data_IF_734013855750
#
_entry.id   IF_734013855750
#
_cell.length_a   1.000
_cell.length_b   1.000
_cell.length_c   1.000
_cell.angle_alpha   90.00
_cell.angle_beta   90.00
_cell.angle_gamma   90.00
#
_symmetry.space_group_name_H-M   'P 1'
#
loop_
_entity.id
_entity.type
_entity.pdbx_description
1 polymer ?
#
# COMPACT_ATOMS: atom_id res chain seq x y z
N UNK A 1 19.54 32.13 -93.97
CA UNK A 1 18.35 33.24 -93.93
C UNK A 1 17.33 32.50 -93.42
N UNK A 2 16.94 32.29 -92.43
CA UNK A 2 15.40 32.24 -91.46
C UNK A 2 15.59 31.78 -90.54
N UNK A 3 15.45 32.29 -89.38
CA UNK A 3 14.92 32.68 -87.93
C UNK A 3 13.67 31.35 -87.90
N UNK A 4 14.28 30.83 -86.81
CA UNK A 4 13.02 30.03 -86.23
C UNK A 4 13.44 30.23 -84.56
N UNK A 5 12.11 30.48 -84.18
CA UNK A 5 12.08 30.99 -82.86
C UNK A 5 11.08 29.99 -81.60
N UNK A 6 11.97 29.69 -81.00
CA UNK A 6 11.12 28.23 -80.05
C UNK A 6 10.49 29.23 -78.82
N UNK A 7 9.23 29.05 -78.67
CA UNK A 7 8.56 29.85 -77.41
C UNK A 7 8.75 29.10 -76.04
N UNK A 8 9.06 29.60 -75.24
CA UNK A 8 9.51 29.20 -74.05
C UNK A 8 8.24 29.16 -73.11
N UNK A 9 7.75 28.09 -72.49
CA UNK A 9 6.53 27.87 -71.81
C UNK A 9 7.23 27.36 -71.07
N UNK A 10 6.80 28.57 -69.24
CA UNK A 10 6.76 28.52 -68.12
C UNK A 10 6.04 27.86 -67.65
N UNK A 11 6.95 26.80 -67.09
CA UNK A 11 6.43 25.68 -66.03
C UNK A 11 5.87 26.69 -64.21
N UNK A 12 4.96 26.97 -64.15
CA UNK A 12 4.28 26.86 -62.77
C UNK A 12 4.20 26.41 -61.91
N UNK A 13 5.13 25.82 -60.78
CA UNK A 13 5.78 24.62 -60.03
C UNK A 13 4.63 25.20 -58.89
N UNK A 14 3.42 25.03 -58.36
CA UNK A 14 2.61 25.23 -57.76
C UNK A 14 3.24 24.56 -56.11
N UNK A 15 3.39 25.85 -55.36
CA UNK A 15 4.08 25.01 -54.14
C UNK A 15 2.59 25.35 -53.60
N UNK A 16 1.99 24.36 -52.96
CA UNK A 16 0.85 24.18 -51.93
C UNK A 16 0.51 22.86 -51.36
N UNK A 17 0.61 22.19 -50.21
CA UNK A 17 0.52 21.59 -49.58
C UNK A 17 1.64 20.13 -49.14
N UNK A 18 2.67 20.67 -48.24
CA UNK A 18 3.09 19.96 -47.40
C UNK A 18 3.17 20.88 -45.99
N UNK A 19 2.62 21.51 -45.45
CA UNK A 19 2.82 21.77 -43.98
C UNK A 19 0.46 21.20 -43.14
N UNK A 20 0.64 19.73 -43.22
CA UNK A 20 -0.41 19.39 -42.26
C UNK A 20 0.04 18.00 -41.68
N UNK A 21 1.32 17.30 -41.65
CA UNK A 21 1.43 15.90 -40.81
C UNK A 21 2.59 15.99 -39.62
N UNK A 22 2.85 17.22 -39.69
CA UNK A 22 4.37 17.75 -38.35
C UNK A 22 3.81 18.24 -36.77
N UNK A 23 2.45 17.87 -37.26
CA UNK A 23 1.73 18.76 -35.55
C UNK A 23 0.94 18.43 -34.62
N UNK A 24 0.78 16.66 -34.82
CA UNK A 24 0.22 15.06 -34.34
C UNK A 24 0.94 14.56 -33.52
N UNK A 25 2.06 14.70 -33.29
CA UNK A 25 2.98 14.15 -32.75
C UNK A 25 3.75 14.06 -31.51
N UNK A 26 3.48 15.77 -31.07
CA UNK A 26 4.15 16.08 -29.47
C UNK A 26 3.11 16.07 -28.24
N UNK A 27 2.20 15.49 -28.71
CA UNK A 27 1.19 15.70 -27.49
C UNK A 27 1.36 13.85 -26.23
N UNK A 28 1.99 13.12 -27.18
CA UNK A 28 2.08 11.57 -26.66
C UNK A 28 3.36 11.04 -25.97
N UNK A 29 4.21 12.15 -25.65
CA UNK A 29 5.73 11.84 -25.33
C UNK A 29 5.88 12.15 -23.46
N UNK A 30 5.39 11.77 -22.68
CA UNK A 30 5.28 12.21 -21.05
C UNK A 30 5.63 11.17 -20.42
N UNK A 31 5.19 9.84 -20.92
CA UNK A 31 5.58 8.43 -20.48
C UNK A 31 5.56 7.40 -21.70
N UNK A 32 7.11 7.18 -22.42
CA UNK A 32 7.31 6.45 -23.28
C UNK A 32 6.50 4.73 -23.56
N UNK A 33 6.69 4.49 -22.32
CA UNK A 33 5.83 3.01 -22.23
C UNK A 33 5.31 3.15 -20.82
N UNK A 34 4.55 2.46 -20.81
CA UNK A 34 3.11 2.49 -19.63
C UNK A 34 4.48 1.68 -18.38
N UNK A 35 4.32 2.67 -17.31
CA UNK A 35 5.32 1.80 -15.77
C UNK A 35 4.82 0.82 -15.49
N UNK A 36 5.95 -0.18 -15.16
CA UNK A 36 5.56 -1.85 -14.18
C UNK A 36 5.21 -0.73 -13.05
N UNK A 37 4.68 -1.29 -11.85
CA UNK A 37 4.28 -1.02 -10.83
C UNK A 37 3.90 -2.46 -9.71
N UNK A 38 4.89 -1.96 -8.53
CA UNK A 38 5.39 -2.63 -7.37
C UNK A 38 4.67 -1.79 -6.26
N UNK A 39 4.18 -2.24 -5.22
CA UNK A 39 3.64 -2.15 -4.23
C UNK A 39 4.09 -2.98 -3.28
N UNK A 40 4.99 -2.68 -2.47
CA UNK A 40 5.20 -3.09 -1.14
C UNK A 40 4.84 -3.31 0.09
N UNK A 41 4.47 -3.34 0.93
CA UNK A 41 3.91 -3.50 2.45
C UNK A 41 4.71 -4.36 3.26
N UNK A 42 4.89 -3.76 4.36
CA UNK A 42 5.29 -4.23 5.77
C UNK A 42 4.08 -4.68 6.62
N UNK A 43 3.82 -5.70 7.18
CA UNK A 43 3.15 -5.53 8.57
C UNK A 43 3.75 -5.45 10.01
N UNK A 44 2.79 -4.44 10.08
CA UNK A 44 3.81 -4.18 12.03
C UNK A 44 4.90 -3.30 12.31
N UNK A 45 5.26 -2.98 10.79
CA UNK A 45 6.93 -1.78 10.99
C UNK A 45 6.10 -0.37 11.29
N UNK A 46 6.51 -0.28 12.19
CA UNK A 46 6.32 1.42 13.08
C UNK A 46 7.51 2.32 12.08
N UNK A 47 7.10 3.54 12.45
CA UNK A 47 7.09 4.82 11.91
C UNK A 47 9.13 4.92 11.71
N UNK A 48 9.22 5.00 13.16
CA UNK A 48 10.74 4.56 13.59
C UNK A 48 12.01 3.77 13.17
N UNK A 49 11.38 2.36 12.56
CA UNK A 49 12.33 1.33 11.90
C UNK A 49 12.58 1.24 10.83
N UNK A 50 13.24 2.43 10.48
CA UNK A 50 14.12 2.67 9.48
C UNK A 50 15.61 3.11 9.77
N UNK A 51 17.06 3.17 9.24
CA UNK A 51 17.87 3.47 9.32
C UNK A 51 17.72 5.21 9.47
N UNK A 52 17.69 5.76 8.47
CA UNK A 52 17.01 6.82 7.68
C UNK A 52 16.48 7.58 8.53
N UNK A 53 16.24 7.57 9.81
CA UNK A 53 15.37 8.12 11.16
C UNK A 53 16.08 8.14 12.22
N UNK A 54 17.77 7.70 11.97
CA UNK A 54 18.47 7.54 13.04
C UNK A 54 18.14 6.88 13.53
N UNK A 55 17.66 5.21 13.64
CA UNK A 55 17.44 3.98 14.72
C UNK A 55 18.51 3.82 15.55
N UNK A 56 18.55 4.11 16.65
CA UNK A 56 19.74 4.02 17.08
C UNK A 56 20.56 2.10 17.17
N UNK A 57 19.99 0.91 16.98
CA UNK A 57 20.45 -0.39 16.76
C UNK A 57 20.08 -1.07 15.16
N UNK A 58 18.95 -0.67 14.69
CA UNK A 58 18.26 -1.27 13.80
C UNK A 58 19.43 -0.54 12.60
N UNK A 59 19.89 -1.64 11.53
CA UNK A 59 20.14 -1.13 10.18
C UNK A 59 19.10 -1.67 9.12
N UNK A 60 19.04 -0.34 7.87
CA UNK A 60 18.12 -0.73 6.78
C UNK A 60 18.42 -0.13 5.95
N UNK A 61 19.67 -0.86 5.27
CA UNK A 61 20.75 -0.09 3.83
C UNK A 61 19.65 -0.29 2.97
N UNK A 62 18.73 -0.63 2.26
CA UNK A 62 18.03 -1.12 1.28
C UNK A 62 16.98 -0.14 1.19
N UNK A 63 16.08 -0.18 2.64
CA UNK A 63 15.39 1.17 2.51
C UNK A 63 16.27 2.69 2.52
N UNK A 64 16.56 2.66 3.40
CA UNK A 64 17.87 3.61 3.27
C UNK A 64 18.55 4.41 1.40
N UNK A 65 18.72 3.56 1.25
CA UNK A 65 19.29 3.62 -0.43
C UNK A 65 18.25 3.81 -0.66
N UNK A 66 16.84 3.46 -0.82
CA UNK A 66 15.60 3.66 -1.28
C UNK A 66 15.22 5.18 -1.22
N UNK A 67 15.38 5.78 -0.17
CA UNK A 67 14.94 6.86 0.60
C UNK A 67 15.84 8.08 -0.11
N UNK A 68 17.06 7.63 -0.02
CA UNK A 68 18.10 8.49 -0.43
C UNK A 68 18.45 8.77 -1.94
N UNK A 69 17.53 8.18 -2.65
CA UNK A 69 17.10 7.77 -4.28
C UNK A 69 15.66 8.00 -5.01
N UNK A 70 15.15 7.93 -3.73
CA UNK A 70 13.77 8.30 -4.25
C UNK A 70 12.90 9.41 -3.74
N UNK A 71 11.56 9.83 -3.61
CA UNK A 71 10.66 10.75 -2.71
C UNK A 71 9.96 9.73 -1.73
N UNK A 72 11.00 10.32 -0.30
CA UNK A 72 10.84 10.15 0.87
C UNK A 72 9.23 10.75 1.57
N UNK A 73 8.40 10.19 2.08
CA UNK A 73 7.72 10.89 3.20
C UNK A 73 7.55 10.83 4.43
N UNK A 74 7.66 12.21 4.96
CA UNK A 74 8.11 12.42 6.03
C UNK A 74 6.60 11.80 7.17
N UNK A 75 5.39 12.10 6.70
CA UNK A 75 4.27 12.10 6.96
C UNK A 75 3.74 11.37 6.17
N UNK A 76 3.63 9.81 6.00
CA UNK A 76 3.10 9.22 5.37
C UNK A 76 1.98 8.24 6.27
N UNK A 77 0.87 7.73 5.64
CA UNK A 77 -0.41 7.66 6.88
C UNK A 77 -0.56 6.15 6.33
N UNK A 78 -0.71 5.12 7.45
CA UNK A 78 -1.92 4.23 6.57
C UNK A 78 -3.26 4.26 6.78
N UNK A 79 -4.20 3.56 6.63
CA UNK A 79 -5.64 3.68 6.46
C UNK A 79 -6.63 3.53 7.70
N UNK A 80 -5.78 2.85 8.27
CA UNK A 80 -6.11 2.71 9.78
C UNK A 80 -4.93 2.06 10.48
N UNK A 81 -5.18 1.94 12.50
CA UNK A 81 -4.30 1.63 12.91
C UNK A 81 -3.84 0.02 12.86
N UNK A 82 -4.27 -0.65 11.81
CA UNK A 82 -4.50 -2.12 11.54
C UNK A 82 -4.44 -2.81 10.21
N UNK A 83 -3.37 -3.85 10.37
CA UNK A 83 -3.74 -4.52 8.82
C UNK A 83 -4.86 -4.45 7.89
N UNK A 84 -5.70 -5.55 7.81
CA UNK A 84 -6.81 -5.37 6.87
C UNK A 84 -7.43 -4.78 6.79
N UNK A 85 -7.92 -3.54 7.32
CA UNK A 85 -8.74 -1.60 7.14
C UNK A 85 -7.27 -1.47 6.29
N UNK A 86 -6.08 -1.30 6.65
CA UNK A 86 -5.71 -0.51 5.66
C UNK A 86 -5.28 -1.21 4.42
N UNK A 87 -4.88 -1.98 4.44
CA UNK A 87 -4.96 -3.45 2.71
C UNK A 87 -6.21 -3.18 2.40
N UNK A 88 -7.22 -2.69 2.78
CA UNK A 88 -8.70 -2.53 1.95
C UNK A 88 -8.69 -1.33 1.42
N UNK A 89 -7.72 -0.17 2.34
CA UNK A 89 -7.72 1.41 1.61
C UNK A 89 -6.97 1.23 0.73
N UNK A 90 -6.03 0.55 0.97
CA UNK A 90 -4.93 0.46 -0.58
C UNK A 90 -5.42 0.02 -2.07
N UNK A 91 -6.35 -1.19 -1.91
CA UNK A 91 -6.90 -1.50 -2.70
C UNK A 91 -8.30 -0.47 -3.62
N UNK A 92 -8.74 0.43 -2.76
CA UNK A 92 -9.95 0.78 -3.10
C UNK A 92 -9.64 2.41 -2.99
N UNK A 93 -8.84 3.08 -2.22
CA UNK A 93 -8.24 4.33 -1.73
C UNK A 93 -9.48 4.91 -1.37
N UNK A 94 -10.25 4.14 -0.82
CA UNK A 94 -11.39 4.67 0.73
C UNK A 94 -10.91 4.40 1.65
N UNK A 95 -11.68 4.95 3.08
CA UNK A 95 -11.60 4.68 4.24
C UNK A 95 -11.88 3.54 4.35
N UNK A 96 -11.23 2.34 5.54
CA UNK A 96 -11.58 1.38 5.73
C UNK A 96 -13.05 0.69 5.59
N UNK A 97 -13.66 1.58 6.52
CA UNK A 97 -15.42 1.47 6.99
C UNK A 97 -16.44 1.94 6.08
N UNK A 98 -15.96 2.34 4.78
CA UNK A 98 -17.06 2.40 3.59
C UNK A 98 -16.43 0.95 3.15
N UNK A 99 -15.70 0.26 3.51
CA UNK A 99 -15.74 -1.23 2.84
C UNK A 99 -16.49 -2.42 3.30
N UNK A 100 -16.56 -1.92 4.68
CA UNK A 100 -16.83 -3.27 5.52
C UNK A 100 -15.50 -3.70 5.82
N UNK A 101 -14.52 -3.30 6.23
CA UNK A 101 -13.30 -3.81 6.99
C UNK A 101 -13.13 -2.89 7.77
N UNK A 102 -13.91 -2.98 9.34
CA UNK A 102 -13.51 -3.01 10.35
C UNK A 102 -12.58 -2.70 11.33
N UNK A 103 -12.07 -4.04 10.87
CA UNK A 103 -11.12 -4.61 11.94
C UNK A 103 -10.27 -5.88 11.49
N UNK A 104 -9.56 -6.10 11.50
CA UNK A 104 -8.42 -7.52 11.46
C UNK A 104 -9.62 -8.78 10.89
N UNK A 105 -9.07 -9.17 9.66
CA UNK A 105 -9.28 -10.21 9.46
C UNK A 105 -11.14 -9.75 9.15
N UNK A 106 -11.82 -8.91 8.58
CA UNK A 106 -12.55 -8.56 8.28
C UNK A 106 -12.59 -9.23 6.72
N UNK A 107 -13.37 -9.54 5.65
CA UNK A 107 -13.31 -9.55 4.22
C UNK A 107 -13.45 -8.29 3.84
N UNK A 108 -12.89 -8.09 2.65
CA UNK A 108 -13.43 -6.85 1.45
C UNK A 108 -14.73 -7.35 0.85
N UNK A 109 -15.62 -6.31 0.75
CA UNK A 109 -16.40 -6.23 0.43
C UNK A 109 -16.59 -6.80 -1.34
N UNK A 110 -17.08 -7.79 -1.81
CA UNK A 110 -17.17 -8.13 -3.26
C UNK A 110 -18.12 -6.96 -4.48
N UNK A 111 -18.63 -5.79 -3.73
CA UNK A 111 -19.00 -4.47 -4.68
C UNK A 111 -18.03 -4.00 -4.55
N UNK A 112 -16.95 -3.71 -3.72
CA UNK A 112 -15.85 -2.76 -4.02
C UNK A 112 -15.12 -2.71 -5.55
N UNK A 113 -14.84 -1.61 -5.67
CA UNK A 113 -13.67 -1.46 -7.32
C UNK A 113 -12.95 -1.49 -6.71
N UNK A 114 -11.74 -2.78 -6.78
CA UNK A 114 -10.07 -2.55 -6.40
C UNK A 114 -9.44 -2.46 -7.89
N UNK A 115 -8.38 -1.81 -7.25
CA UNK A 115 -6.87 -1.58 -8.08
C UNK A 115 -6.52 -3.08 -9.01
N UNK A 116 -6.38 -3.81 -8.14
CA UNK A 116 -5.46 -4.61 -9.46
C UNK A 116 -7.22 -4.89 -10.39
N UNK A 117 -7.99 -5.20 -10.30
CA UNK A 117 -8.76 -5.46 -11.37
C UNK A 117 -9.18 -4.34 -12.58
N UNK A 118 -8.73 -2.70 -11.71
CA UNK A 118 -8.92 -1.54 -12.33
C UNK A 118 -7.78 -1.53 -13.41
N UNK A 119 -6.42 -1.98 -12.74
CA UNK A 119 -4.95 -2.63 -13.48
C UNK A 119 -5.08 -3.55 -15.00
N UNK A 120 -5.73 -4.59 -14.65
CA UNK A 120 -6.26 -5.66 -15.71
C UNK A 120 -7.22 -5.35 -16.41
N UNK A 121 -8.05 -4.46 -16.01
CA UNK A 121 -8.63 -3.81 -17.23
C UNK A 121 -8.00 -2.60 -18.63
N UNK A 122 -6.97 -2.13 -17.53
CA UNK A 122 -6.07 -1.26 -18.04
C UNK A 122 -4.75 -2.11 -19.22
N UNK A 123 -4.87 -3.45 -19.04
CA UNK A 123 -3.74 -4.58 -19.56
C UNK A 123 -2.38 -4.59 -18.87
N UNK A 124 -2.92 -4.82 -17.76
CA UNK A 124 -1.58 -4.79 -16.55
C UNK A 124 -1.53 -6.28 -16.69
N UNK A 125 -1.11 -7.20 -16.85
CA UNK A 125 -0.70 -8.07 -15.59
C UNK A 125 -0.53 -8.05 -14.34
N UNK A 126 -1.44 -9.00 -13.62
CA UNK A 126 -1.59 -8.49 -11.85
C UNK A 126 -0.99 -9.57 -11.10
N UNK A 127 -0.25 -9.34 -9.95
CA UNK A 127 0.31 -10.55 -9.64
C UNK A 127 0.24 -10.18 -8.00
N UNK A 128 -0.02 -10.91 -6.99
CA UNK A 128 -0.04 -10.49 -5.38
C UNK A 128 0.67 -12.12 -4.88
N UNK A 129 1.67 -11.45 -3.95
CA UNK A 129 2.77 -12.13 -3.08
C UNK A 129 2.52 -11.95 -1.65
N UNK A 130 2.58 -12.78 -0.73
CA UNK A 130 2.35 -12.89 0.73
C UNK A 130 0.89 -12.76 1.37
N UNK A 131 0.99 -12.31 2.37
CA UNK A 131 -0.41 -11.68 3.46
C UNK A 131 -1.37 -11.23 2.46
N UNK A 132 -2.69 -12.00 2.25
CA UNK A 132 -3.86 -11.36 1.88
C UNK A 132 -4.75 -10.77 2.50
N UNK A 133 -5.09 -11.22 3.82
CA UNK A 133 -6.01 -10.77 5.05
C UNK A 133 -7.26 -9.79 5.00
N UNK A 134 -7.50 -10.02 3.52
CA UNK A 134 -8.84 -9.67 3.01
C UNK A 134 -10.09 -10.40 2.78
N UNK A 135 -9.80 -12.09 3.18
CA UNK A 135 -10.81 -13.33 3.15
C UNK A 135 -11.72 -13.14 4.27
N UNK A 136 -11.81 -12.51 5.22
CA UNK A 136 -12.41 -13.00 6.43
C UNK A 136 -11.99 -14.07 7.23
N UNK A 137 -10.81 -14.49 6.73
CA UNK A 137 -10.41 -15.84 8.25
C UNK A 137 -9.57 -14.86 9.08
N UNK A 138 -9.28 -15.28 10.54
CA UNK A 138 -8.57 -15.43 11.05
C UNK A 138 -7.56 -16.64 11.68
N UNK A 139 -6.56 -16.21 12.42
CA UNK A 139 -5.89 -17.12 13.45
C UNK A 139 -4.32 -16.72 12.64
N UNK A 140 -3.31 -17.66 13.10
CA UNK A 140 -1.69 -17.78 12.16
C UNK A 140 -2.09 -18.10 10.71
N UNK A 141 -1.55 -17.96 9.85
CA UNK A 141 -1.42 -17.93 8.09
C UNK A 141 -1.57 -19.30 8.09
N UNK A 142 -2.85 -19.39 7.29
CA UNK A 142 -2.47 -20.50 6.25
C UNK A 142 -2.89 -20.53 4.47
N UNK A 143 -2.85 -21.14 4.06
CA UNK A 143 -3.26 -21.49 2.39
C UNK A 143 -4.48 -21.00 2.58
N UNK A 144 -4.71 -19.99 0.97
CA UNK A 144 -5.97 -19.64 1.08
C UNK A 144 -6.36 -20.56 -0.57
N UNK A 145 -7.79 -21.25 0.55
CA UNK A 145 -8.69 -22.23 -0.53
C UNK A 145 -8.50 -21.60 -1.89
N UNK A 146 -8.66 -22.48 -3.02
CA UNK A 146 -8.76 -21.86 -4.33
C UNK A 146 -10.16 -21.48 -4.20
N UNK A 147 -11.38 -22.16 -4.09
CA UNK A 147 -12.39 -21.80 -4.13
C UNK A 147 -13.22 -20.90 -2.36
N UNK A 148 -12.52 -20.48 -2.09
CA UNK A 148 -12.67 -19.24 -1.28
C UNK A 148 -13.26 -17.92 -2.04
N UNK A 149 -14.47 -17.61 -1.75
CA UNK A 149 -15.09 -16.70 -2.74
C UNK A 149 -14.26 -15.47 -2.31
N UNK A 150 -13.40 -14.98 -1.42
CA UNK A 150 -12.84 -13.98 -1.46
C UNK A 150 -11.42 -14.08 -1.24
N UNK A 151 -10.50 -15.16 -2.18
CA UNK A 151 -9.40 -15.08 -2.88
C UNK A 151 -8.89 -13.87 -3.66
N UNK A 152 -7.44 -13.79 -4.00
CA UNK A 152 -6.90 -12.51 -4.44
C UNK A 152 -7.95 -12.07 -6.04
N UNK A 153 -7.32 -13.69 -6.49
CA UNK A 153 -8.13 -13.58 -8.00
C UNK A 153 -9.50 -12.75 -7.92
N UNK A 154 -10.43 -13.08 -6.93
CA UNK A 154 -12.01 -12.24 -7.09
C UNK A 154 -11.93 -10.80 -7.27
N UNK A 155 -10.53 -10.13 -6.84
CA UNK A 155 -10.44 -8.91 -6.92
C UNK A 155 -9.43 -8.35 -7.84
N UNK A 156 -8.89 -9.12 -9.14
CA UNK A 156 -8.24 -9.13 -10.37
C UNK A 156 -7.24 -9.27 -10.14
N UNK A 157 -6.46 -9.53 -9.15
CA UNK A 157 -5.33 -10.63 -9.59
C UNK A 157 -5.22 -11.68 -10.40
N UNK A 158 -4.56 -11.80 -11.61
CA UNK A 158 -4.19 -13.14 -12.08
C UNK A 158 -3.55 -14.11 -11.45
N UNK A 159 -2.60 -13.36 -10.91
CA UNK A 159 -1.50 -14.61 -10.26
C UNK A 159 -1.33 -14.53 -8.99
N UNK A 160 -1.40 -15.33 -8.13
CA UNK A 160 -1.36 -14.77 -6.31
C UNK A 160 -0.78 -16.53 -5.69
N UNK A 161 0.75 -15.86 -5.12
CA UNK A 161 1.32 -16.89 -4.41
C UNK A 161 1.16 -16.01 -2.83
N UNK A 162 -0.12 -16.78 -1.65
CA UNK A 162 -0.84 -15.72 -0.84
C UNK A 162 -0.51 -17.18 0.33
N UNK A 163 -1.06 -16.24 2.00
CA UNK A 163 -1.77 -17.15 2.67
C UNK A 163 -2.87 -15.73 3.13
N UNK A 164 -3.81 -16.40 4.43
CA UNK A 164 -4.60 -15.39 5.05
C UNK A 164 -3.86 -14.44 5.63
N UNK A 165 -3.33 -14.72 6.39
CA UNK A 165 -2.65 -13.96 7.37
C UNK A 165 -0.88 -13.61 7.86
N UNK A 166 -0.53 -13.70 9.05
CA UNK A 166 1.12 -13.46 8.66
C UNK A 166 1.37 -14.85 8.98
N UNK A 167 3.08 -15.18 8.84
CA UNK A 167 3.68 -16.42 8.53
C UNK A 167 5.28 -15.57 8.27
N UNK A 168 5.92 -16.81 8.39
CA UNK A 168 7.34 -16.46 8.97
C UNK A 168 8.15 -17.46 7.98
N UNK A 169 8.90 -18.38 8.96
CA UNK A 169 10.29 -19.68 8.12
C UNK A 169 9.18 -20.38 8.23
N UNK A 170 9.32 -20.99 6.66
CA UNK A 170 8.77 -22.43 5.75
C UNK A 170 7.39 -22.09 5.87
N UNK A 171 6.76 -21.35 5.02
CA UNK A 171 5.58 -21.48 5.07
C UNK A 171 4.78 -21.89 4.38
N UNK A 172 3.82 -22.43 4.36
CA UNK A 172 2.77 -22.99 3.59
C UNK A 172 1.81 -22.08 2.68
N UNK A 173 1.96 -21.53 1.61
CA UNK A 173 1.53 -20.81 0.58
C UNK A 173 0.61 -21.65 -0.33
N UNK A 174 -0.31 -20.44 -0.65
CA UNK A 174 -1.44 -21.22 -2.06
C UNK A 174 -1.28 -20.37 -3.05
N UNK A 175 -0.75 -21.05 -4.14
CA UNK A 175 -0.33 -20.68 -5.77
C UNK A 175 -1.66 -21.03 -6.46
N UNK A 176 -2.74 -19.72 -6.45
CA UNK A 176 -3.72 -19.57 -7.13
C UNK A 176 -4.61 -20.41 -6.75
N UNK A 177 -4.90 -21.21 -5.45
CA UNK A 177 -5.44 -22.63 -4.96
C UNK A 177 -4.82 -23.76 -4.32
N UNK A 178 -3.69 -23.62 -4.81
CA UNK A 178 -2.93 -24.97 -5.05
C UNK A 178 -1.64 -25.08 -3.86
N UNK A 179 -1.94 -25.66 -2.98
CA UNK A 179 -0.92 -25.35 -1.01
C UNK A 179 0.14 -26.06 -1.95
N UNK A 180 1.18 -25.10 -1.55
CA UNK A 180 2.77 -25.32 -1.49
C UNK A 180 3.53 -25.24 -0.39
N UNK A 181 4.24 -25.54 0.24
CA UNK A 181 5.27 -25.84 1.13
C UNK A 181 6.75 -24.99 0.96
N UNK A 182 6.98 -24.25 1.58
CA UNK A 182 8.07 -23.51 1.11
C UNK A 182 9.19 -24.01 2.21
N UNK A 183 10.90 -23.87 1.97
CA UNK A 183 12.14 -23.85 3.33
C UNK A 183 12.51 -22.20 3.13
N UNK A 184 12.82 -22.05 4.08
CA UNK A 184 13.51 -20.22 4.29
C UNK A 184 12.49 -19.76 5.04
N UNK A 185 13.11 -18.09 4.94
CA UNK A 185 12.73 -16.82 5.08
C UNK A 185 11.42 -16.72 4.18
N UNK A 186 10.40 -16.48 4.75
CA UNK A 186 9.04 -16.16 3.72
C UNK A 186 9.66 -14.58 3.07
N UNK A 187 9.96 -13.65 3.68
CA UNK A 187 9.99 -12.01 3.03
C UNK A 187 11.28 -12.64 1.57
N UNK A 188 12.12 -13.65 1.91
CA UNK A 188 12.81 -13.73 0.41
C UNK A 188 12.04 -14.54 -0.88
N UNK A 189 11.24 -15.62 0.41
CA UNK A 189 10.35 -16.52 -0.99
C UNK A 189 9.24 -15.34 -1.60
N UNK A 190 8.83 -14.79 -0.89
CA UNK A 190 7.59 -13.67 -1.80
C UNK A 190 8.47 -13.07 -2.51
N UNK A 191 9.65 -12.39 -2.32
CA UNK A 191 10.71 -11.85 -3.68
C UNK A 191 11.00 -12.11 -4.63
N UNK A 192 11.33 -13.85 -4.08
CA UNK A 192 11.75 -14.56 -5.69
C UNK A 192 10.83 -14.76 -6.41
N UNK A 193 9.97 -15.04 -5.88
CA UNK A 193 8.33 -15.58 -6.57
C UNK A 193 8.17 -14.83 -6.97
N UNK A 194 8.24 -13.16 -6.66
CA UNK A 194 7.75 -12.42 -7.49
C UNK A 194 8.39 -11.85 -8.72
N UNK A 195 9.66 -12.05 -8.38
CA UNK A 195 11.01 -11.64 -9.29
C UNK A 195 10.61 -12.62 -10.44
N UNK A 196 10.62 -14.23 -10.49
CA UNK A 196 10.30 -15.25 -11.10
C UNK A 196 8.98 -14.84 -11.90
N UNK A 197 7.71 -14.26 -11.56
CA UNK A 197 6.38 -13.86 -12.02
C UNK A 197 6.74 -12.26 -12.75
N UNK A 198 7.71 -11.53 -12.42
CA UNK A 198 7.65 -10.63 -13.63
C UNK A 198 8.79 -10.55 -14.71
N UNK A 199 9.88 -11.29 -14.58
CA UNK A 199 10.45 -11.89 -15.66
C UNK A 199 9.62 -12.28 -16.78
N UNK A 200 9.29 -13.19 -16.81
CA UNK A 200 7.67 -13.38 -17.46
C UNK A 200 6.80 -12.63 -17.98
N UNK A 201 6.48 -11.70 -17.19
CA UNK A 201 5.65 -10.61 -17.78
C UNK A 201 6.64 -9.58 -18.98
N UNK A 202 8.14 -9.20 -18.41
CA UNK A 202 9.02 -8.57 -18.85
C UNK A 202 9.25 -9.37 -20.52
N UNK A 203 9.35 -10.87 -20.55
CA UNK A 203 9.38 -11.87 -21.72
C UNK A 203 8.20 -11.53 -22.43
N UNK A 204 7.15 -11.40 -21.75
CA UNK A 204 5.90 -11.62 -22.92
C UNK A 204 5.78 -10.28 -23.33
N UNK A 205 6.79 -8.43 -23.09
CA UNK A 205 6.65 -7.88 -23.52
C UNK A 205 5.17 -6.94 -22.26
N UNK A 206 4.54 -7.24 -21.58
CA UNK A 206 3.46 -6.90 -20.77
C UNK A 206 3.62 -6.00 -19.38
N UNK A 207 3.24 -4.80 -19.36
CA UNK A 207 3.51 -4.09 -18.23
C UNK A 207 2.71 -4.95 -17.15
N UNK A 208 3.17 -4.80 -15.73
CA UNK A 208 2.88 -5.47 -14.47
C UNK A 208 2.42 -4.51 -13.27
N UNK A 209 1.50 -4.87 -12.68
CA UNK A 209 1.11 -4.37 -11.47
C UNK A 209 1.09 -5.51 -10.23
N UNK A 210 2.17 -5.48 -9.59
CA UNK A 210 2.59 -6.28 -8.15
C UNK A 210 2.37 -5.99 -7.24
N UNK A 211 1.59 -6.83 -6.18
CA UNK A 211 1.80 -6.52 -4.92
C UNK A 211 2.75 -7.31 -4.13
N UNK A 212 3.26 -6.73 -3.21
CA UNK A 212 4.40 -8.13 -2.25
C UNK A 212 3.99 -7.63 -0.77
N UNK A 213 3.16 -8.40 -0.13
CA UNK A 213 2.87 -8.15 1.48
C UNK A 213 3.57 -8.54 2.01
N UNK A 214 4.67 -8.27 2.80
CA UNK A 214 5.18 -8.81 4.07
C UNK A 214 4.37 -9.82 5.46
N UNK A 215 4.51 -10.50 5.92
CA UNK A 215 4.20 -10.92 7.15
C UNK A 215 4.72 -10.37 8.27
N UNK A 216 6.38 -9.65 7.82
CA UNK A 216 7.13 -9.89 8.75
C UNK A 216 6.90 -8.09 9.11
N UNK A 217 7.24 -7.60 9.98
CA UNK A 217 7.68 -7.90 11.17
C UNK A 217 6.52 -8.56 12.57
N UNK A 218 5.24 -9.27 11.68
CA UNK A 218 4.26 -9.49 12.83
C UNK A 218 4.73 -10.58 13.88
N UNK A 219 3.98 -10.23 14.79
CA UNK A 219 3.84 -11.21 16.14
C UNK A 219 2.97 -12.83 15.52
N UNK A 220 3.94 -14.19 15.56
CA UNK A 220 5.07 -14.33 16.10
C UNK A 220 6.02 -13.99 15.73
N UNK A 221 7.22 -13.49 16.13
CA UNK A 221 8.47 -12.77 15.42
C UNK A 221 9.18 -14.36 15.36
N UNK A 222 9.79 -14.93 14.46
CA UNK A 222 10.94 -15.31 14.05
C UNK A 222 12.07 -15.37 12.95
N UNK A 223 13.11 -14.83 13.35
CA UNK A 223 14.07 -14.15 12.28
C UNK A 223 14.84 -15.72 12.66
N UNK A 224 15.58 -15.87 11.90
CA UNK A 224 16.91 -16.91 11.11
C UNK A 224 18.24 -16.72 12.09
N UNK A 225 18.66 -17.61 12.65
CA UNK A 225 20.14 -17.17 13.19
C UNK A 225 21.16 -15.81 13.28
N UNK A 226 21.41 -15.83 12.07
CA UNK A 226 22.61 -15.12 11.36
C UNK A 226 21.59 -13.57 11.45
N UNK A 227 20.36 -13.49 11.37
CA UNK A 227 19.80 -12.29 11.22
C UNK A 227 19.93 -11.72 12.90
N UNK A 228 19.77 -12.42 14.19
CA UNK A 228 19.89 -12.75 15.30
C UNK A 228 21.12 -12.09 15.51
N UNK A 229 22.15 -12.27 15.45
CA UNK A 229 23.08 -12.08 15.54
C UNK A 229 23.47 -10.73 16.18
N UNK A 230 23.30 -9.44 15.49
CA UNK A 230 23.14 -8.13 15.99
C UNK A 230 22.58 -8.01 17.13
N UNK A 231 22.06 -8.60 17.42
CA UNK A 231 20.36 -8.29 18.53
C UNK A 231 20.64 -8.95 19.81
N UNK A 232 21.95 -10.04 19.62
CA UNK A 232 21.95 -11.31 20.83
C UNK A 232 21.52 -10.24 21.91
N UNK A 233 21.99 -9.25 22.68
CA UNK A 233 22.00 -8.37 23.45
C UNK A 233 20.84 -8.34 24.23
N UNK A 234 19.36 -8.19 23.24
CA UNK A 234 18.40 -7.92 23.47
C UNK A 234 17.49 -9.20 23.72
N UNK A 235 16.33 -8.67 24.51
CA UNK A 235 14.89 -9.79 24.84
C UNK A 235 14.74 -10.70 23.54
N UNK A 236 14.67 -11.99 23.46
CA UNK A 236 14.02 -13.01 22.89
C UNK A 236 13.48 -12.26 21.52
N UNK A 237 12.06 -11.41 22.03
CA UNK A 237 11.34 -11.36 21.18
C UNK A 237 12.10 -10.21 20.43
N UNK A 238 12.26 -8.96 21.11
CA UNK A 238 12.86 -7.84 20.18
C UNK A 238 13.99 -8.42 19.27
N UNK A 239 14.81 -9.15 19.53
CA UNK A 239 15.95 -9.95 18.82
C UNK A 239 15.36 -10.40 17.89
N UNK A 240 14.55 -10.87 17.90
CA UNK A 240 13.56 -11.62 16.49
C UNK A 240 13.04 -10.75 15.79
N UNK A 241 12.33 -9.71 16.53
CA UNK A 241 11.17 -8.75 16.03
C UNK A 241 12.38 -7.92 14.84
N UNK A 242 13.44 -7.32 14.71
CA UNK A 242 14.82 -7.01 14.66
C UNK A 242 15.12 -7.71 13.70
N UNK A 243 15.39 -9.08 14.02
CA UNK A 243 15.65 -9.61 12.79
C UNK A 243 15.24 -9.92 11.51
N UNK A 244 13.71 -9.92 12.03
CA UNK A 244 12.60 -10.29 10.62
C UNK A 244 12.86 -8.82 10.16
N UNK A 245 13.08 -7.78 10.53
CA UNK A 245 13.38 -5.92 9.54
C UNK A 245 14.56 -6.28 9.15
N UNK A 246 15.55 -6.82 9.21
CA UNK A 246 16.89 -6.95 8.71
C UNK A 246 16.52 -8.11 7.43
N UNK A 247 16.01 -8.62 7.69
CA UNK A 247 15.21 -10.32 6.57
C UNK A 247 14.69 -9.47 5.52
N UNK A 248 13.44 -8.69 5.81
CA UNK A 248 12.59 -7.60 5.06
C UNK A 248 13.99 -6.99 4.65
N UNK A 249 14.52 -5.98 4.87
CA UNK A 249 15.38 -4.91 3.83
C UNK A 249 16.23 -5.25 3.19
N UNK A 250 16.61 -6.75 3.52
CA UNK A 250 17.55 -7.58 2.66
C UNK A 250 17.09 -8.26 1.32
N UNK A 251 15.54 -8.88 1.77
CA UNK A 251 15.09 -8.70 0.42
C UNK A 251 14.43 -7.71 -0.49
N UNK A 252 14.13 -6.53 0.02
CA UNK A 252 13.71 -5.44 -0.26
C UNK A 252 15.35 -5.18 -1.52
N UNK A 253 16.14 -5.43 -1.00
CA UNK A 253 17.55 -5.01 -1.31
C UNK A 253 17.49 -6.19 -2.78
N UNK A 254 17.19 -7.23 -2.56
CA UNK A 254 17.07 -7.96 -3.47
C UNK A 254 16.41 -8.09 -4.54
N UNK A 255 15.26 -7.32 -4.00
CA UNK A 255 13.85 -6.54 -5.49
C UNK A 255 14.72 -5.72 -6.13
N UNK A 256 15.12 -4.94 -5.94
CA UNK A 256 15.81 -3.42 -6.10
C UNK A 256 16.56 -3.95 -6.78
N UNK A 257 17.62 -4.90 -7.09
CA UNK A 257 18.73 -5.52 -7.51
C UNK A 257 17.96 -6.63 -8.98
N UNK A 258 17.03 -7.12 -8.60
CA UNK A 258 16.44 -8.08 -9.78
C UNK A 258 15.22 -7.38 -10.72
N UNK A 259 14.77 -5.63 -10.08
CA UNK A 259 14.50 -4.67 -11.59
C UNK A 259 15.72 -4.12 -11.95
N UNK A 260 16.58 -4.27 -11.70
CA UNK A 260 18.31 -3.92 -12.23
C UNK A 260 18.38 -4.89 -13.38
N UNK A 261 18.53 -5.74 -12.62
CA UNK A 261 19.04 -7.21 -13.86
C UNK A 261 17.80 -7.74 -14.71
N UNK A 262 16.87 -7.60 -14.34
CA UNK A 262 15.56 -7.44 -15.55
C UNK A 262 15.75 -6.29 -16.77
N UNK A 263 16.84 -5.29 -16.34
CA UNK A 263 16.51 -3.96 -17.09
C UNK A 263 15.02 -3.00 -17.07
N UNK A 264 14.50 -2.79 -16.12
CA UNK A 264 13.38 -2.20 -15.83
C UNK A 264 13.05 -1.59 -14.51
N UNK A 265 13.98 -1.39 -13.83
CA UNK A 265 14.54 -0.34 -12.51
C UNK A 265 14.24 1.14 -13.24
N UNK A 266 14.56 1.68 -14.08
CA UNK A 266 14.25 2.89 -14.81
C UNK A 266 12.71 3.29 -14.35
N UNK A 267 11.86 2.58 -15.70
CA UNK A 267 10.41 2.45 -15.77
C UNK A 267 9.62 1.74 -14.93
N UNK A 268 9.73 1.31 -13.28
CA UNK A 268 9.36 0.89 -12.44
C UNK A 268 8.62 1.29 -10.95
N UNK A 269 7.65 2.21 -11.06
CA UNK A 269 7.25 2.79 -10.03
C UNK A 269 7.23 1.53 -8.30
N UNK A 270 8.32 1.94 -7.84
CA UNK A 270 8.46 0.91 -6.85
C UNK A 270 8.09 1.73 -5.78
N UNK A 271 6.39 1.05 -4.62
CA UNK A 271 6.09 1.89 -3.75
C UNK A 271 6.23 1.51 -2.74
N UNK A 272 7.09 1.38 -1.32
CA UNK A 272 6.82 1.28 -0.03
C UNK A 272 6.29 1.47 0.88
N UNK A 273 5.52 0.71 1.64
CA UNK A 273 4.67 1.40 2.98
C UNK A 273 5.13 0.13 4.09
N UNK A 274 4.31 0.45 5.33
CA UNK A 274 3.68 -0.24 5.95
C UNK A 274 2.66 -0.25 6.29
N UNK A 275 1.48 -0.97 6.56
CA UNK A 275 0.13 -1.18 7.28
C UNK A 275 -0.42 -0.69 8.32
N UNK A 276 0.62 -0.48 9.32
CA UNK A 276 -0.32 0.28 10.40
C UNK A 276 1.13 0.70 11.36
N UNK A 277 1.37 1.58 12.20
CA UNK A 277 1.96 1.94 13.06
C UNK A 277 2.75 0.62 14.07
N UNK A 278 3.85 0.89 14.82
CA UNK A 278 4.55 0.01 15.25
C UNK A 278 4.35 -1.01 16.57
N UNK A 279 4.58 -2.33 16.61
CA UNK A 279 4.22 -3.30 18.33
C UNK A 279 5.12 -2.03 19.10
N UNK A 280 4.52 -2.60 20.45
CA UNK A 280 5.35 -2.68 22.28
C UNK A 280 6.57 -3.47 21.87
N UNK A 281 7.37 -3.36 21.09
CA UNK A 281 8.75 -4.33 21.13
C UNK A 281 9.98 -3.41 21.56
N UNK A 282 9.97 -2.26 21.46
CA UNK A 282 10.97 -1.29 22.08
C UNK A 282 10.73 0.17 21.71
N UNK A 283 11.13 1.22 22.88
CA UNK A 283 10.41 2.77 22.40
C UNK A 283 10.92 2.83 20.86
N UNK A 284 11.40 2.19 20.53
CA UNK A 284 12.26 3.05 19.27
C UNK A 284 11.06 2.69 17.84
N UNK A 285 10.17 1.89 17.83
CA UNK A 285 9.21 1.31 17.56
C UNK A 285 8.49 2.53 16.38
N UNK A 286 8.01 3.34 17.18
CA UNK A 286 7.48 4.75 16.81
C UNK A 286 8.58 5.79 17.16
N UNK A 287 9.91 5.52 17.40
CA UNK A 287 10.72 7.35 17.65
C UNK A 287 10.14 7.92 18.72
N UNK A 288 9.23 8.05 19.29
CA UNK A 288 8.90 8.87 20.56
C UNK A 288 7.53 9.54 20.14
N UNK A 289 6.77 8.87 18.98
CA UNK A 289 4.97 9.45 18.56
C UNK A 289 4.22 8.85 19.37
N UNK A 290 2.95 9.14 20.00
CA UNK A 290 1.90 8.98 21.18
C UNK A 290 1.10 7.50 20.38
N UNK A 291 1.30 6.65 20.95
CA UNK A 291 0.28 5.41 20.74
C UNK A 291 1.15 4.13 20.20
N UNK A 292 0.21 3.48 19.53
CA UNK A 292 1.14 2.44 19.01
C UNK A 292 0.11 1.59 17.86
N UNK A 293 -0.14 0.50 17.25
CA UNK A 293 -0.57 -0.34 16.91
C UNK A 293 -2.29 -0.25 17.22
N UNK A 294 -3.14 -0.25 16.98
CA UNK A 294 -4.71 -0.20 17.53
C UNK A 294 -5.02 1.31 17.70
N UNK A 295 -4.35 1.95 17.88
CA UNK A 295 -4.53 3.99 18.33
C UNK A 295 -4.60 4.49 17.45
N UNK A 296 -5.25 5.39 17.15
CA UNK A 296 -5.59 6.34 16.31
C UNK A 296 -4.63 7.82 16.58
N UNK A 297 -3.76 7.83 17.33
CA UNK A 297 -2.35 8.45 17.57
C UNK A 297 -1.73 8.61 16.38
N UNK A 298 -0.42 9.55 16.30
CA UNK A 298 0.56 9.24 15.71
C UNK A 298 1.42 7.75 15.33
N UNK A 299 1.61 7.13 15.95
CA UNK A 299 2.51 6.03 16.33
C UNK A 299 1.91 5.12 16.08
N UNK A 300 0.32 4.94 15.81
CA UNK A 300 -0.47 4.22 15.35
C UNK A 300 -0.93 4.27 13.95
N UNK A 301 -0.62 5.41 13.36
CA UNK A 301 -1.44 6.09 11.76
C UNK A 301 0.31 5.90 11.14
N UNK A 302 1.55 6.41 11.38
CA UNK A 302 2.33 7.31 10.79
C UNK A 302 3.07 5.93 10.79
N UNK A 303 3.53 6.00 9.42
CA UNK A 303 4.17 4.41 8.85
C UNK A 303 5.57 5.11 8.17
N UNK A 304 6.52 4.37 7.31
CA UNK A 304 7.75 4.84 6.56
C UNK A 304 6.41 4.82 5.18
N UNK A 305 6.76 5.77 4.51
CA UNK A 305 6.67 5.58 3.63
C UNK A 305 8.03 6.27 1.57
N UNK A 306 7.78 5.23 0.84
CA UNK A 306 9.07 5.93 -0.19
C UNK A 306 8.31 5.18 -1.50
N UNK A 307 8.43 6.24 -2.55
CA UNK A 307 8.48 5.81 -3.81
C UNK A 307 10.24 5.79 -4.52
N UNK A 308 10.29 5.02 -5.36
CA UNK A 308 11.43 4.72 -6.26
C UNK A 308 10.84 4.59 -7.57
N UNK A 309 11.22 5.86 -8.29
CA UNK A 309 10.97 5.78 -9.66
C UNK A 309 12.08 6.81 -10.60
N UNK A 310 13.24 5.64 -10.98
CA UNK A 310 14.06 6.91 -11.72
C UNK A 310 13.90 7.55 -13.05
N UNK A 311 12.89 7.24 -13.54
CA UNK A 311 12.61 7.98 -14.78
C UNK A 311 11.10 9.07 -14.25
N UNK A 312 10.97 8.88 -13.23
CA UNK A 312 9.77 10.00 -12.62
C UNK A 312 10.41 10.56 -11.92
N UNK A 313 10.94 10.12 -10.93
CA UNK A 313 11.56 11.33 -9.81
C UNK A 313 13.18 11.47 -10.45
N UNK A 314 13.72 12.49 -10.91
CA UNK A 314 14.86 12.86 -11.20
C UNK A 314 15.77 13.30 -10.22
N UNK A 315 15.48 13.58 -9.00
CA UNK A 315 16.15 14.10 -8.00
C UNK A 315 15.47 13.58 -6.78
N UNK A 316 16.29 12.84 -5.83
CA UNK A 316 15.87 12.97 -4.80
C UNK A 316 14.69 13.60 -3.88
N UNK A 317 14.02 13.39 -3.19
CA UNK A 317 12.97 14.60 -2.82
C UNK A 317 12.25 14.16 -1.03
N UNK A 318 12.17 14.91 -0.10
CA UNK A 318 11.65 14.43 0.82
C UNK A 318 10.26 15.22 0.89
N UNK A 319 9.35 14.64 1.50
CA UNK A 319 7.98 15.59 1.38
C UNK A 319 7.44 15.83 2.87
N UNK A 320 7.23 16.57 3.28
CA UNK A 320 6.72 17.03 4.55
C UNK A 320 4.90 17.44 4.49
N UNK A 321 4.40 17.21 3.53
CA UNK A 321 2.97 17.42 3.01
C UNK A 321 2.49 16.12 3.37
N UNK A 322 0.84 15.83 3.91
CA UNK A 322 0.62 14.46 4.54
C UNK A 322 0.59 13.41 3.29
N UNK A 323 0.76 12.56 3.22
CA UNK A 323 0.57 11.52 2.31
C UNK A 323 -0.58 10.40 3.04
N UNK A 324 -1.05 9.26 2.40
CA UNK A 324 -1.24 7.97 3.06
C UNK A 324 -1.89 7.17 1.90
N UNK A 325 -2.18 5.83 2.66
CA UNK A 325 -2.47 4.71 1.60
C UNK A 325 -3.49 4.91 0.77
N UNK A 326 -4.40 5.82 1.14
CA UNK A 326 -5.80 6.17 0.64
C UNK A 326 -5.47 6.96 -0.89
N UNK A 327 -3.87 7.50 -0.98
CA UNK A 327 -3.56 8.23 -2.25
C UNK A 327 -3.37 7.30 -3.27
N UNK A 328 -3.13 5.74 -2.91
CA UNK A 328 -2.09 4.93 -3.87
C UNK A 328 -3.01 4.92 -5.38
N UNK A 329 -4.17 4.42 -5.02
CA UNK A 329 -5.27 4.08 -6.09
C UNK A 329 -5.57 5.41 -6.99
N UNK A 330 -5.72 6.75 -6.13
CA UNK A 330 -6.23 8.26 -7.29
C UNK A 330 -4.84 8.15 -8.29
N UNK A 331 -3.75 7.87 -7.34
CA UNK A 331 -2.19 8.08 -7.54
C UNK A 331 -2.21 7.23 -8.83
N UNK A 332 -2.07 6.05 -8.86
CA UNK A 332 -2.27 4.72 -9.72
C UNK A 332 -3.31 5.48 -11.12
N UNK A 333 -3.78 5.88 -11.11
CA UNK A 333 -5.30 6.23 -12.04
C UNK A 333 -5.44 7.24 -12.82
N UNK A 334 -4.30 8.07 -12.17
CA UNK A 334 -3.96 9.57 -13.27
C UNK A 334 -2.27 9.02 -13.94
N UNK A 335 -1.41 8.27 -13.51
CA UNK A 335 -0.61 7.54 -13.69
C UNK A 335 -0.88 6.73 -15.11
N UNK A 336 -1.60 6.14 -14.93
CA UNK A 336 -1.81 5.05 -16.06
C UNK A 336 -2.84 5.26 -16.89
N UNK A 337 -3.72 6.33 -16.67
CA UNK A 337 -4.77 6.49 -17.03
C UNK A 337 -6.20 6.10 -16.83
N UNK A 338 -6.30 5.48 -16.09
CA UNK A 338 -7.63 4.75 -15.90
C UNK A 338 -9.07 5.85 -16.48
N UNK A 339 -10.04 4.65 -16.97
CA UNK A 339 -10.92 5.51 -17.28
C UNK A 339 -11.84 6.26 -15.68
N UNK A 340 -12.41 7.10 -15.93
CA UNK A 340 -13.55 7.86 -15.36
C UNK A 340 -14.36 6.55 -14.51
N UNK A 341 -14.54 6.40 -13.43
CA UNK A 341 -15.28 5.33 -12.88
C UNK A 341 -14.41 4.25 -12.41
N UNK A 342 -12.91 4.20 -12.75
CA UNK A 342 -12.61 2.99 -12.15
C UNK A 342 -12.36 2.73 -10.51
N UNK A 343 -12.78 4.00 -10.22
CA UNK A 343 -12.80 4.00 -8.59
C UNK A 343 -14.52 4.18 -7.79
N UNK A 344 -14.70 3.68 -7.00
CA UNK A 344 -15.84 3.93 -6.69
C UNK A 344 -16.22 5.42 -5.53
N UNK A 345 -16.72 5.94 -5.63
CA UNK A 345 -17.25 7.40 -5.48
C UNK A 345 -17.89 6.89 -3.72
N UNK A 346 -17.95 7.74 -2.99
CA UNK A 346 -16.58 8.62 -2.42
C UNK A 346 -15.45 7.91 -2.44
N UNK A 347 -14.35 8.37 -2.87
CA UNK A 347 -12.91 7.83 -2.54
C UNK A 347 -12.45 9.05 -1.63
N UNK A 348 -11.33 8.59 -0.52
CA UNK A 348 -10.60 9.89 0.40
C UNK A 348 -9.73 9.91 0.02
N UNK A 349 -8.75 9.74 -1.00
CA UNK A 349 -7.54 9.81 -1.32
C UNK A 349 -7.13 11.39 -2.09
N UNK A 350 -5.99 11.50 -2.74
CA UNK A 350 -5.96 12.50 -3.75
C UNK A 350 -4.60 11.88 -4.51
N UNK A 351 -4.27 12.45 -5.86
CA UNK A 351 -3.23 12.03 -6.56
C UNK A 351 -1.72 12.54 -6.34
N UNK A 352 -0.77 11.77 -6.05
CA UNK A 352 0.31 12.18 -5.82
C UNK A 352 1.17 12.55 -6.36
N UNK A 353 0.77 12.33 -7.95
CA UNK A 353 1.78 12.20 -9.25
C UNK A 353 2.23 13.87 -9.15
N UNK A 354 2.14 14.78 -8.83
CA UNK A 354 2.29 15.78 -8.81
C UNK A 354 3.90 16.11 -8.34
N UNK A 355 3.53 15.55 -7.17
CA UNK A 355 4.88 15.08 -6.04
C UNK A 355 6.10 14.57 -6.82
N UNK A 356 5.25 13.32 -7.15
CA UNK A 356 6.29 12.05 -7.76
C UNK A 356 7.13 12.74 -9.07
N UNK A 357 6.28 14.02 -9.74
CA UNK A 357 7.21 14.91 -10.84
C UNK A 357 7.86 15.88 -10.24
N UNK A 358 7.81 15.92 -9.03
CA UNK A 358 8.54 17.08 -8.48
C UNK A 358 8.18 18.67 -7.93
N UNK A 359 7.12 18.28 -7.98
CA UNK A 359 6.19 19.37 -7.57
C UNK A 359 5.14 19.40 -6.34
N UNK A 360 6.28 19.08 -5.66
CA UNK A 360 5.72 18.76 -4.38
C UNK A 360 4.59 20.23 -3.84
N UNK A 361 3.75 20.16 -3.00
CA UNK A 361 2.88 20.91 -2.87
C UNK A 361 3.13 21.16 -1.34
N UNK A 362 2.83 22.63 -1.38
CA UNK A 362 3.34 23.12 0.30
C UNK A 362 2.24 22.82 1.33
N UNK A 363 0.73 22.14 0.99
CA UNK A 363 -0.65 21.89 1.74
C UNK A 363 -1.01 20.58 0.71
N UNK A 364 -1.65 20.00 1.37
CA UNK A 364 -2.55 18.65 1.19
C UNK A 364 -4.04 19.67 0.97
N UNK A 365 -4.49 19.42 0.25
CA UNK A 365 -6.06 19.99 -0.68
C UNK A 365 -7.12 19.17 0.63
N UNK A 366 -6.92 18.35 0.55
CA UNK A 366 -8.49 17.01 1.34
C UNK A 366 -7.56 16.69 2.31
N UNK A 367 -8.27 16.54 3.38
CA UNK A 367 -7.67 16.30 4.76
C UNK A 367 -7.49 14.68 4.81
N UNK A 368 -6.80 14.05 5.74
CA UNK A 368 -6.73 12.19 5.56
C UNK A 368 -7.34 11.86 6.52
N UNK A 369 -8.87 11.06 6.92
CA UNK A 369 -10.10 10.75 7.59
C UNK A 369 -9.24 9.62 8.15
N UNK A 370 -10.15 9.04 9.36
CA UNK A 370 -9.89 7.76 10.02
C UNK A 370 -10.83 7.30 10.61
N UNK A 371 -11.02 6.35 10.59
CA UNK A 371 -11.92 6.02 11.73
C UNK A 371 -11.97 4.34 12.17
N UNK A 372 -11.74 4.11 13.58
CA UNK A 372 -11.15 2.97 13.86
C UNK A 372 -12.42 2.33 15.05
N UNK A 373 -12.89 1.84 16.11
CA UNK A 373 -13.54 0.86 16.82
C UNK A 373 -14.45 2.22 17.77
N UNK A 374 -14.82 2.91 17.20
CA UNK A 374 -15.65 4.01 18.18
C UNK A 374 -14.99 5.02 18.23
N UNK A 375 -13.41 5.15 17.56
CA UNK A 375 -12.51 6.45 17.60
C UNK A 375 -12.41 6.59 16.08
N UNK A 376 -11.52 8.01 16.23
CA UNK A 376 -11.30 8.47 14.76
C UNK A 376 -10.07 9.53 15.27
N UNK A 377 -9.79 9.61 13.87
CA UNK A 377 -8.90 11.21 13.41
C UNK A 377 -9.28 12.11 12.31
N UNK A 378 -8.70 13.27 11.98
CA UNK A 378 -8.43 13.91 10.62
C UNK A 378 -7.23 14.82 10.97
N UNK A 379 -6.25 14.37 10.02
CA UNK A 379 -4.91 15.32 9.84
C UNK A 379 -5.66 16.15 8.65
N UNK A 380 -5.01 17.35 9.00
CA UNK A 380 -5.75 18.59 7.95
C UNK A 380 -3.83 19.21 8.19
N UNK A 381 -2.92 19.05 7.31
CA UNK A 381 -1.55 20.10 7.32
C UNK A 381 -0.98 19.55 8.87
N UNK A 382 -0.91 20.50 8.88
CA UNK A 382 0.00 20.52 10.53
C UNK A 382 -1.01 20.55 11.54
N UNK A 383 -2.27 20.52 11.58
CA UNK A 383 -3.38 19.84 12.42
C UNK A 383 -3.90 18.39 12.34
N UNK A 384 -3.88 18.06 13.50
CA UNK A 384 -4.48 16.82 13.54
C UNK A 384 -5.73 16.72 14.73
N UNK A 385 -6.67 16.57 14.25
CA UNK A 385 -7.70 16.23 14.89
C UNK A 385 -7.59 14.53 16.28
N UNK A 386 -8.23 14.28 16.85
CA UNK A 386 -8.36 13.18 17.45
C UNK A 386 -9.69 12.89 17.95
N UNK A 387 -10.53 12.16 17.57
CA UNK A 387 -11.77 11.84 17.82
C UNK A 387 -11.42 10.44 19.09
N UNK A 388 -11.75 10.46 20.72
CA UNK A 388 -11.34 9.52 21.36
C UNK A 388 -12.63 8.86 21.37
N UNK A 389 -13.28 9.65 21.39
CA UNK A 389 -15.02 8.49 21.09
C UNK A 389 -16.02 9.52 19.78
N UNK A 390 -16.40 8.56 18.93
CA UNK A 390 -17.22 8.90 17.90
C UNK A 390 -18.61 9.76 18.25
N UNK A 391 -19.16 8.90 19.23
CA UNK A 391 -20.82 8.72 19.52
C UNK A 391 -20.54 10.10 20.37
N UNK A 392 -19.98 10.52 21.20
CA UNK A 392 -19.92 11.28 22.59
C UNK A 392 -19.23 12.90 21.98
N UNK A 393 -18.94 12.69 20.71
CA UNK A 393 -18.34 14.08 20.04
C UNK A 393 -16.79 14.31 20.93
N UNK A 394 -16.27 13.36 21.47
CA UNK A 394 -14.49 14.47 22.35
C UNK A 394 -13.83 13.64 21.42
N UNK A 395 -13.36 15.67 21.58
CA UNK A 395 -11.84 15.72 20.52
C UNK A 395 -10.68 16.33 21.37
N UNK A 396 -9.55 16.19 20.61
CA UNK A 396 -8.33 16.57 21.12
C UNK A 396 -7.79 17.21 19.75
N UNK A 397 -6.98 18.20 19.94
CA UNK A 397 -6.43 19.04 18.71
C UNK A 397 -5.21 19.03 18.72
N UNK A 398 -4.02 18.94 17.73
CA UNK A 398 -2.70 18.60 18.12
C UNK A 398 -2.29 19.47 16.57
N UNK A 399 -1.18 20.33 17.11
CA UNK A 399 -0.14 20.92 16.01
C UNK A 399 0.90 20.35 15.92
N UNK A 400 0.93 19.17 14.59
CA UNK A 400 2.43 18.29 14.46
C UNK A 400 3.26 18.93 14.03
N UNK A 401 3.62 19.95 13.62
CA UNK A 401 4.44 20.96 13.33
C UNK A 401 5.13 20.94 14.24
N UNK A 402 4.91 20.84 15.81
CA UNK A 402 5.32 21.47 16.90
C UNK A 402 5.48 20.24 17.91
N UNK A 403 4.24 19.80 17.47
CA UNK A 403 4.05 18.62 18.80
C UNK A 403 3.69 17.83 18.20
N UNK A 404 4.44 16.53 17.37
CA UNK A 404 4.38 15.78 16.81
C UNK A 404 4.15 14.76 17.59
N UNK A 405 4.08 14.08 18.74
CA UNK A 405 4.13 13.64 19.59
C UNK A 405 2.86 13.53 20.54
N UNK A 406 2.05 15.01 20.16
CA UNK A 406 0.47 14.74 20.43
C UNK A 406 0.24 14.79 22.16
N UNK A 407 1.35 15.33 23.02
CA UNK A 407 2.03 15.84 24.39
C UNK A 407 0.66 17.39 24.78
N UNK A 408 0.08 17.85 23.78
CA UNK A 408 -0.36 19.43 24.26
C UNK A 408 -1.83 19.40 23.57
N UNK A 409 -2.87 19.24 23.86
CA UNK A 409 -4.28 19.43 23.59
C UNK A 409 -4.63 20.88 23.71
N UNK A 410 -4.65 21.15 22.33
CA UNK A 410 -4.89 22.60 21.75
C UNK A 410 -6.27 23.00 21.29
N UNK A 411 -7.54 21.50 21.85
CA UNK A 411 -9.02 22.31 21.39
C UNK A 411 -9.30 23.37 21.54
N UNK A 412 -9.63 23.66 23.06
CA UNK A 412 -9.93 24.29 24.06
C UNK A 412 -8.97 25.49 23.60
N UNK A 413 -7.91 25.32 23.43
CA UNK A 413 -6.49 26.86 23.23
C UNK A 413 -7.31 27.50 21.63
N UNK A 414 -7.05 26.59 20.69
CA UNK A 414 -7.50 27.12 19.44
C UNK A 414 -8.52 26.54 18.82
N UNK A 415 -9.74 27.02 19.21
CA UNK A 415 -11.52 26.44 19.39
C UNK A 415 -11.97 26.72 17.75
N UNK A 416 -11.16 27.82 17.38
CA UNK A 416 -11.75 27.96 15.81
C UNK A 416 -11.36 26.35 14.90
N UNK A 417 -9.93 26.32 15.04
CA UNK A 417 -9.35 25.22 14.14
C UNK A 417 -10.04 24.02 15.06
N UNK A 418 -10.20 23.75 16.19
CA UNK A 418 -10.97 22.46 16.42
C UNK A 418 -12.52 22.15 15.97
N UNK A 419 -13.18 23.28 16.17
CA UNK A 419 -14.76 23.41 16.08
C UNK A 419 -14.73 22.97 14.25
N UNK A 420 -13.66 23.54 13.36
CA UNK A 420 -13.90 23.57 11.69
C UNK A 420 -13.08 21.85 11.79
N UNK A 421 -12.31 21.65 12.72
CA UNK A 421 -11.69 19.95 12.16
C UNK A 421 -13.24 19.14 12.67
N UNK A 422 -13.84 19.15 13.96
CA UNK A 422 -14.57 18.66 13.85
C UNK A 422 -15.71 18.72 13.36
N UNK A 423 -16.43 19.62 12.77
CA UNK A 423 -17.07 19.99 11.92
C UNK A 423 -17.17 18.97 10.50
N UNK A 424 -15.74 18.68 10.30
CA UNK A 424 -15.60 18.32 8.69
C UNK A 424 -15.68 16.78 9.16
N UNK A 425 -15.15 16.52 10.26
CA UNK A 425 -15.19 14.87 10.31
C UNK A 425 -16.26 14.34 10.66
N UNK A 426 -17.21 15.56 11.52
CA UNK A 426 -18.59 14.68 11.61
C UNK A 426 -19.34 14.68 10.07
N UNK A 427 -19.27 15.38 9.50
CA UNK A 427 -20.12 15.52 8.00
C UNK A 427 -18.96 14.60 6.67
N UNK A 428 -17.43 14.09 7.47
CA UNK A 428 -17.07 12.98 6.33
C UNK A 428 -17.90 11.96 6.99
N UNK A 429 -18.21 11.59 8.56
CA UNK A 429 -18.41 10.76 9.44
C UNK A 429 -20.13 10.20 8.55
N UNK A 430 -20.59 11.35 8.72
CA UNK A 430 -22.04 10.73 8.40
C UNK A 430 -21.40 10.02 6.63
N UNK A 431 -21.18 10.60 5.65
CA UNK A 431 -20.50 9.67 3.89
C UNK A 431 -20.18 8.18 4.62
N UNK A 432 -19.48 8.11 5.67
CA UNK A 432 -19.06 6.87 6.15
C UNK A 432 -20.21 5.50 6.05
N UNK A 433 -21.32 6.55 6.90
CA UNK A 433 -22.65 6.30 7.37
C UNK A 433 -23.03 5.55 6.31
N UNK A 434 -23.58 6.17 5.17
CA UNK A 434 -23.95 6.30 4.29
C UNK A 434 -23.03 4.91 3.62
N UNK A 435 -21.99 4.79 2.74
CA UNK A 435 -21.45 4.20 2.43
C UNK A 435 -21.08 2.63 3.03
N UNK A 436 -21.19 2.74 4.54
CA UNK A 436 -21.41 1.70 5.14
C UNK A 436 -22.75 0.56 5.39
N UNK A 437 -23.68 1.56 4.62
CA UNK A 437 -25.14 1.10 4.61
C UNK A 437 -25.56 0.59 2.80
N UNK A 438 -24.57 0.64 2.07
CA UNK A 438 -24.22 0.36 0.75
C UNK A 438 -24.53 1.20 -0.01
N UNK A 439 -25.23 2.71 0.28
CA UNK A 439 -25.29 3.62 -0.30
C UNK A 439 -24.69 4.15 -1.69
N UNK A 440 -23.73 3.60 -1.79
CA UNK A 440 -22.59 3.90 -2.91
C UNK A 440 -22.55 2.82 -3.89
N UNK A 441 -23.08 1.61 -3.65
CA UNK A 441 -23.12 0.22 -4.64
C UNK A 441 -24.20 0.68 -5.62
N UNK A 442 -24.32 -0.04 -6.76
CA UNK A 442 -25.14 0.41 -7.76
C UNK A 442 -26.17 0.09 -7.36
N UNK A 443 -26.52 -1.08 -6.54
CA UNK A 443 -28.12 -1.56 -6.56
C UNK A 443 -28.51 -0.51 -4.70
N UNK A 444 -28.01 0.42 -4.36
CA UNK A 444 -28.26 0.93 -3.03
C UNK A 444 -28.18 0.69 -1.83
N UNK A 445 -27.59 -0.58 -1.83
CA UNK A 445 -27.59 -1.44 -0.51
C UNK A 445 -26.13 -2.67 -0.59
N UNK A 446 -25.94 -3.38 0.44
CA UNK A 446 -24.81 -4.36 1.24
C UNK A 446 -25.90 -5.51 -0.01
N UNK A 447 -25.05 -6.14 -1.19
CA UNK A 447 -24.98 -7.59 -1.06
C UNK A 447 -25.09 -8.50 -0.13
N UNK A 448 -23.94 -8.31 0.72
CA UNK A 448 -23.90 -9.17 1.89
C UNK A 448 -23.81 -8.24 3.56
N UNK A 449 -24.65 -8.20 4.23
CA UNK A 449 -24.45 -7.46 5.11
C UNK A 449 -23.61 -7.75 6.48
N UNK A 450 -23.45 -9.03 6.30
CA UNK A 450 -22.39 -9.31 7.56
C UNK A 450 -21.41 -10.13 6.67
N UNK A 451 -20.01 -9.08 6.82
CA UNK A 451 -18.80 -9.49 6.22
C UNK A 451 -18.34 -10.76 6.97
N UNK A 452 -17.49 -11.53 6.59
CA UNK A 452 -17.32 -12.74 6.90
C UNK A 452 -16.13 -12.69 8.08
N UNK A 453 -16.22 -13.31 8.90
CA UNK A 453 -15.09 -12.92 9.62
C UNK A 453 -14.93 -14.12 10.92
N UNK A 454 -14.27 -15.52 10.59
CA UNK A 454 -14.14 -16.78 11.19
C UNK A 454 -12.58 -17.09 11.40
N UNK A 455 -12.68 -18.40 12.34
CA UNK A 455 -11.43 -18.66 12.57
C UNK A 455 -11.21 -19.86 11.53
N UNK A 456 -10.18 -20.13 10.35
CA UNK A 456 -10.17 -21.07 9.72
C UNK A 456 -10.02 -22.49 10.60
N UNK A 457 -9.75 -22.47 11.86
CA UNK A 457 -10.17 -23.54 12.81
C UNK A 457 -11.34 -24.20 12.78
N UNK A 458 -12.58 -23.11 12.54
CA UNK A 458 -13.91 -23.54 12.59
C UNK A 458 -14.59 -23.98 11.49
N UNK A 459 -13.36 -24.21 10.76
CA UNK A 459 -14.02 -24.11 9.06
C UNK A 459 -13.57 -25.62 8.41
N UNK A 460 -14.55 -26.43 7.99
CA UNK A 460 -14.66 -27.80 7.83
C UNK A 460 -13.61 -28.30 6.55
N UNK A 461 -13.36 -27.34 5.65
CA UNK A 461 -12.28 -27.14 4.62
C UNK A 461 -11.11 -26.94 5.05
N UNK A 462 -10.75 -27.07 6.29
CA UNK A 462 -9.23 -27.00 6.83
C UNK A 462 -9.47 -28.28 7.57
N UNK A 463 -10.17 -28.40 7.39
CA UNK A 463 -10.12 -30.03 8.49
C UNK A 463 -8.97 -31.19 8.12
N UNK A 464 -9.15 -31.90 7.24
CA UNK A 464 -8.47 -32.68 6.24
C UNK A 464 -6.88 -32.64 6.58
N UNK A 465 -6.29 -30.92 6.85
CA UNK A 465 -4.93 -30.57 6.66
C UNK A 465 -4.70 -30.45 8.27
N UNK A 466 -5.28 -30.94 9.30
CA UNK A 466 -5.36 -30.66 10.59
C UNK A 466 -4.25 -31.85 11.33
N UNK A 467 -4.09 -32.85 10.42
CA UNK A 467 -3.47 -34.03 10.96
C UNK A 467 -1.93 -33.50 10.99
N UNK A 468 -1.50 -32.90 9.89
CA UNK A 468 -0.30 -32.83 9.44
C UNK A 468 0.44 -31.17 10.17
N UNK A 469 -0.71 -30.22 9.77
CA UNK A 469 -0.70 -28.84 10.39
C UNK A 469 -0.10 -28.94 11.84
N UNK A 470 -0.87 -29.79 12.49
CA UNK A 470 -0.88 -29.76 14.37
C UNK A 470 1.10 -30.02 14.49
N UNK A 471 1.80 -30.49 13.45
CA UNK A 471 2.73 -30.85 13.63
C UNK A 471 4.05 -29.67 13.60
N UNK A 472 3.62 -28.96 13.36
CA UNK A 472 3.83 -27.39 12.77
C UNK A 472 4.17 -26.26 13.84
N UNK A 473 5.41 -25.47 13.88
CA UNK A 473 5.75 -24.87 15.51
C UNK A 473 4.63 -23.75 15.13
N UNK A 474 4.26 -22.95 14.51
CA UNK A 474 3.58 -21.51 13.83
C UNK A 474 1.93 -22.39 14.35
N UNK A 475 1.76 -23.36 14.67
CA UNK A 475 0.10 -23.62 15.11
C UNK A 475 0.09 -24.64 16.37
N UNK A 476 1.26 -24.60 16.75
CA UNK A 476 1.62 -25.12 18.26
C UNK A 476 0.72 -24.75 19.28
N UNK A 477 -0.44 -25.24 20.34
CA UNK A 477 -1.03 -24.77 21.21
C UNK A 477 -2.39 -23.93 20.34
N UNK A 478 -2.59 -24.11 19.04
CA UNK A 478 -3.75 -23.37 18.31
C UNK A 478 -5.07 -24.79 18.73
N UNK A 479 -4.59 -25.66 18.39
CA UNK A 479 -5.02 -26.70 18.45
C UNK A 479 -5.80 -27.35 19.92
N UNK A 480 -7.50 -27.44 19.88
CA UNK A 480 -7.70 -27.75 21.37
C UNK A 480 -7.51 -28.86 21.31
#
# INVERSE_FOLDING_TARGET
>A
MTNFRIPHTRFQICHGWIIGLATTILAACAYGERPNIVLVMADDQGWGQVGYYDHPTLKTPNLDAMAANGLRFDRFYAGAPVCSPTRASVLTGRANDRTGVYQHGNALRLQERALPEAMRKAGYATGHFGKWHLNGIRGPGVPILGDDKYHPGRYGYEYWLSVTNFFDLDPIMSRNGDFEEFEGDSSVIIVDEALAYMKTQVEAGKPFFTTIWYGSPHAPMMAIDDDLEPFADLEKNDAHHYGELVAMDRSIGNLRRGLRELGIADNTLFWYCSDNGGLRVTPESVNGLRGLKGTVYEGGLRVPGIIEWPSAIPQPAVSKTPAGVVDIFPTLAEIVGLPEGAMLEPYDGVSLKRSIEGRIPKRRQKPIPFRYMGKGAMVDNQYKLVVTNVEKKAYELYDLSKDPDESNDLFQVRPAVGKRLAKAYEAWNETVNDSDAGKDYAEGKLADPNPRRVFWMDMPEYEPYFPDWKKRPEYKGRFK
#
